data_IF_252955693601
#
_entry.id   IF_252955693601
#
_cell.length_a   1.000
_cell.length_b   1.000
_cell.length_c   1.000
_cell.angle_alpha   90.00
_cell.angle_beta   90.00
_cell.angle_gamma   90.00
#
_symmetry.space_group_name_H-M   'P 1'
#
loop_
_entity.id
_entity.type
_entity.pdbx_description
1 polymer ?
#
# COMPACT_ATOMS: atom_id res chain seq x y z
N UNK A 1 -24.59 5.33 26.67
CA UNK A 1 -23.84 6.53 26.42
C UNK A 1 -22.35 6.80 26.96
N UNK A 2 -21.19 6.23 26.14
CA UNK A 2 -19.82 6.83 26.19
C UNK A 2 -19.24 8.09 26.16
N UNK A 3 -19.04 8.83 26.76
CA UNK A 3 -18.57 10.24 26.48
C UNK A 3 -17.40 10.21 27.31
N UNK A 4 -16.21 10.72 25.62
CA UNK A 4 -15.08 10.23 26.26
C UNK A 4 -14.43 11.93 25.77
N UNK A 5 -13.43 12.68 26.49
CA UNK A 5 -12.66 13.72 26.14
C UNK A 5 -11.00 13.68 26.31
N UNK A 6 -11.06 12.98 27.07
CA UNK A 6 -10.02 11.99 27.25
C UNK A 6 -9.12 11.35 26.02
N UNK A 7 -7.29 10.53 26.32
CA UNK A 7 -7.05 10.09 25.30
C UNK A 7 -7.52 8.45 25.84
N UNK A 8 -8.32 7.91 24.31
CA UNK A 8 -8.42 6.69 24.32
C UNK A 8 -6.93 5.77 23.72
N UNK A 9 -6.68 5.45 24.25
CA UNK A 9 -5.55 4.49 24.01
C UNK A 9 -6.09 2.82 24.41
N UNK A 10 -6.45 1.79 23.48
CA UNK A 10 -6.83 0.70 23.71
C UNK A 10 -5.26 -0.36 24.10
N UNK A 11 -4.22 0.32 24.20
CA UNK A 11 -3.48 -1.02 24.47
C UNK A 11 -3.00 -1.40 26.21
N UNK A 12 -2.56 -2.54 25.90
CA UNK A 12 -1.73 -2.92 26.91
C UNK A 12 -0.27 -3.48 26.63
N UNK A 13 1.00 -2.49 27.15
CA UNK A 13 2.22 -2.98 26.36
C UNK A 13 2.07 -4.27 26.14
N UNK A 14 3.25 -5.01 24.95
CA UNK A 14 3.83 -6.15 24.20
C UNK A 14 2.53 -6.96 23.68
N UNK A 15 1.46 -6.22 23.66
CA UNK A 15 0.54 -7.42 22.67
C UNK A 15 0.42 -6.53 21.05
N UNK A 16 0.31 -7.21 20.12
CA UNK A 16 -0.28 -7.41 19.20
C UNK A 16 -2.07 -6.16 19.01
N UNK A 17 -2.62 -5.15 17.92
CA UNK A 17 -3.21 -4.51 18.03
C UNK A 17 -4.66 -5.03 19.50
N UNK A 18 -5.09 -4.17 20.06
CA UNK A 18 -5.98 -4.22 21.07
C UNK A 18 -7.25 -4.00 21.07
N UNK A 19 -8.52 -3.85 20.94
CA UNK A 19 -9.88 -3.77 21.00
C UNK A 19 -10.20 -2.81 22.08
N UNK A 20 -11.01 -1.76 21.82
CA UNK A 20 -12.27 -1.51 22.75
C UNK A 20 -13.41 -1.28 22.14
N UNK A 21 -14.16 -1.86 22.97
CA UNK A 21 -15.42 -1.68 22.15
C UNK A 21 -16.10 -0.99 23.98
N UNK A 22 -17.76 0.08 23.21
CA UNK A 22 -18.76 0.70 23.97
C UNK A 22 -19.69 0.64 22.99
N UNK A 23 -20.97 1.03 24.30
CA UNK A 23 -22.12 1.69 23.13
C UNK A 23 -22.16 2.82 22.03
N UNK A 24 -23.05 3.23 22.43
CA UNK A 24 -23.61 4.59 21.86
C UNK A 24 -22.74 5.84 21.68
N UNK A 25 -21.74 6.25 21.30
CA UNK A 25 -20.15 7.12 21.81
C UNK A 25 -20.48 8.68 21.59
N UNK A 26 -20.07 9.53 22.14
CA UNK A 26 -19.76 10.93 21.67
C UNK A 26 -18.16 10.93 22.63
N UNK A 27 -17.47 11.11 20.88
CA UNK A 27 -15.66 11.08 21.11
C UNK A 27 -15.33 12.53 20.74
N UNK A 28 -14.79 13.00 21.80
CA UNK A 28 -14.48 14.78 21.40
C UNK A 28 -12.42 14.66 22.06
N UNK A 29 -12.34 13.47 22.28
CA UNK A 29 -10.61 13.57 22.79
C UNK A 29 -9.88 13.00 21.76
N UNK A 30 -8.53 12.61 22.39
CA UNK A 30 -7.46 11.81 20.85
C UNK A 30 -7.21 10.10 21.47
N UNK A 31 -7.94 9.66 19.89
CA UNK A 31 -7.74 7.97 19.91
C UNK A 31 -6.49 7.96 19.38
N UNK A 32 -5.18 7.08 20.25
CA UNK A 32 -4.23 6.90 19.74
C UNK A 32 -4.44 5.37 18.68
N UNK A 33 -4.05 5.36 18.49
CA UNK A 33 -3.56 3.73 17.37
C UNK A 33 -3.22 3.81 16.77
N UNK A 34 -2.57 2.34 17.16
CA UNK A 34 -1.41 1.70 16.38
C UNK A 34 -2.12 0.55 15.51
N UNK A 35 -0.54 0.81 14.46
CA UNK A 35 -0.82 -0.18 13.15
C UNK A 35 0.41 -1.28 13.38
N UNK A 36 -0.13 -2.07 13.49
CA UNK A 36 0.91 -3.22 13.42
C UNK A 36 1.06 -3.90 12.63
N UNK A 37 2.60 -4.10 11.88
CA UNK A 37 2.42 -4.74 10.33
C UNK A 37 2.65 -6.46 10.80
N UNK A 38 2.33 -7.15 11.75
CA UNK A 38 2.36 -8.53 11.90
C UNK A 38 1.00 -8.97 11.98
N UNK A 39 1.39 -9.83 10.65
CA UNK A 39 0.46 -10.80 10.47
C UNK A 39 0.19 -12.22 10.93
N UNK A 40 0.10 -12.39 11.98
CA UNK A 40 0.11 -13.97 12.29
C UNK A 40 -1.50 -14.00 12.90
N UNK A 41 -2.05 -15.23 12.76
CA UNK A 41 -3.22 -15.14 13.29
C UNK A 41 -2.82 -16.04 14.50
N UNK A 42 -3.36 -15.49 15.31
CA UNK A 42 -4.68 -14.93 16.21
C UNK A 42 -4.52 -13.30 16.20
N UNK A 43 -3.20 -12.99 15.88
CA UNK A 43 -3.18 -11.20 16.08
C UNK A 43 -4.11 -10.45 15.55
N UNK A 44 -4.43 -9.35 15.49
CA UNK A 44 -5.09 -8.11 15.05
C UNK A 44 -4.06 -7.07 14.25
N UNK A 45 -3.76 -6.94 13.37
CA UNK A 45 -3.07 -6.03 12.32
C UNK A 45 -3.36 -4.37 12.85
N UNK A 46 -4.00 -4.30 13.69
CA UNK A 46 -3.95 -2.53 14.58
C UNK A 46 -5.21 -2.64 15.89
N UNK A 47 -4.95 -1.15 16.17
CA UNK A 47 -5.76 -1.23 17.24
C UNK A 47 -7.62 -0.78 16.80
N UNK A 48 -8.36 -1.14 17.32
CA UNK A 48 -9.84 -1.48 16.99
C UNK A 48 -10.95 -0.80 17.85
N UNK A 49 -11.15 0.25 17.55
CA UNK A 49 -12.41 0.88 18.08
C UNK A 49 -13.94 0.97 17.64
N UNK A 50 -14.22 -0.33 18.28
CA UNK A 50 -15.63 -0.74 18.20
C UNK A 50 -17.00 0.15 18.89
N UNK A 51 -18.04 0.39 17.99
CA UNK A 51 -19.16 1.17 18.89
C UNK A 51 -20.49 0.79 18.33
N UNK A 52 -20.91 0.25 19.28
CA UNK A 52 -22.04 -0.61 19.28
C UNK A 52 -23.34 0.77 19.33
N UNK A 53 -23.22 1.56 18.83
CA UNK A 53 -24.32 2.60 18.30
C UNK A 53 -24.11 3.60 17.88
N UNK A 54 -25.02 5.08 18.23
CA UNK A 54 -24.35 6.05 17.41
C UNK A 54 -22.75 6.69 17.72
N UNK A 55 -22.21 7.21 17.00
CA UNK A 55 -20.92 7.40 17.11
C UNK A 55 -21.16 8.93 16.50
N UNK A 56 -20.31 10.09 17.74
CA UNK A 56 -20.25 11.34 17.57
C UNK A 56 -18.68 11.90 17.73
N UNK A 57 -17.74 11.84 16.19
CA UNK A 57 -16.78 12.15 15.98
C UNK A 57 -16.13 14.00 16.31
N UNK A 58 -17.41 14.82 16.55
CA UNK A 58 -17.22 16.17 16.43
C UNK A 58 -15.66 16.56 17.36
N UNK A 59 -14.75 16.84 16.92
CA UNK A 59 -13.83 17.66 17.82
C UNK A 59 -12.10 16.68 18.24
N UNK A 60 -12.75 15.12 17.62
CA UNK A 60 -11.77 14.05 18.03
C UNK A 60 -11.09 14.74 17.27
N UNK A 61 -9.64 13.93 17.64
CA UNK A 61 -8.01 13.58 17.38
C UNK A 61 -8.28 12.20 16.84
N UNK A 62 -7.54 11.72 15.44
CA UNK A 62 -6.65 10.32 15.24
C UNK A 62 -5.78 10.49 15.50
N UNK A 63 -4.33 9.81 16.18
CA UNK A 63 -3.46 9.92 16.38
C UNK A 63 -2.98 8.54 15.78
N UNK A 64 -2.07 8.46 14.75
CA UNK A 64 -1.35 6.80 14.46
C UNK A 64 0.07 6.76 14.65
N UNK A 65 0.29 5.90 15.05
CA UNK A 65 1.59 5.24 15.43
C UNK A 65 1.96 4.19 14.04
N UNK A 66 2.62 3.67 13.34
CA UNK A 66 2.50 2.67 12.58
C UNK A 66 3.94 2.02 13.25
N UNK A 67 3.89 0.62 13.48
CA UNK A 67 5.15 0.03 13.92
C UNK A 67 6.03 -0.35 12.46
N UNK A 68 7.26 -1.04 12.86
CA UNK A 68 8.13 -1.46 11.73
C UNK A 68 7.64 -2.75 11.41
N UNK A 69 7.40 -3.12 10.22
CA UNK A 69 7.09 -4.07 9.60
C UNK A 69 7.73 -5.24 9.55
N UNK A 70 7.30 -6.53 10.73
CA UNK A 70 8.08 -7.43 10.36
C UNK A 70 7.80 -8.77 9.88
N UNK A 71 6.56 -8.70 8.67
CA UNK A 71 5.73 -9.53 8.01
C UNK A 71 5.49 -8.78 6.54
N UNK A 72 4.87 -9.45 5.92
CA UNK A 72 3.68 -9.04 4.68
C UNK A 72 2.90 -7.52 5.10
N UNK A 73 3.04 -6.69 3.97
CA UNK A 73 2.12 -5.18 4.88
C UNK A 73 0.72 -6.14 4.40
N UNK A 74 0.18 -4.73 5.18
CA UNK A 74 -1.40 -4.91 5.56
C UNK A 74 -1.92 -4.11 4.36
N UNK A 75 -2.75 -4.55 3.53
CA UNK A 75 -3.61 -3.60 2.36
C UNK A 75 -4.61 -2.46 3.10
N UNK A 76 -5.07 -3.21 4.35
CA UNK A 76 -6.30 -2.74 5.30
C UNK A 76 -6.58 -2.44 6.63
N UNK A 77 -5.92 -1.19 7.50
CA UNK A 77 -6.61 -1.81 8.89
C UNK A 77 -7.63 -0.88 9.09
N UNK A 78 -8.46 -1.54 9.64
CA UNK A 78 -9.88 -0.95 10.09
C UNK A 78 -10.20 -1.05 11.43
N UNK A 79 -9.94 0.60 11.92
CA UNK A 79 -9.35 1.04 13.01
C UNK A 79 -10.57 1.41 13.74
N UNK A 80 -11.40 1.96 13.01
CA UNK A 80 -12.62 2.19 13.91
C UNK A 80 -14.18 1.85 13.48
N UNK A 81 -14.90 0.87 13.89
CA UNK A 81 -16.13 0.39 13.65
C UNK A 81 -17.57 1.13 13.97
N UNK A 82 -18.74 1.58 13.84
CA UNK A 82 -19.63 1.66 14.22
C UNK A 82 -20.66 1.47 13.54
N UNK A 83 -21.80 0.91 14.66
CA UNK A 83 -23.29 0.40 13.90
C UNK A 83 -24.37 1.48 13.77
N UNK A 84 -24.62 2.27 14.80
CA UNK A 84 -25.82 3.58 14.68
C UNK A 84 -25.13 4.85 13.43
N UNK A 85 -25.54 5.94 13.86
CA UNK A 85 -25.21 7.18 13.39
C UNK A 85 -24.26 7.49 13.07
N UNK A 86 -23.63 8.24 12.29
CA UNK A 86 -22.14 9.00 12.36
C UNK A 86 -22.60 10.34 12.40
N UNK A 87 -21.66 11.42 13.65
CA UNK A 87 -21.50 12.71 13.36
C UNK A 87 -20.50 13.25 13.25
N UNK A 88 -19.95 13.96 13.04
CA UNK A 88 -18.97 13.99 12.47
C UNK A 88 -18.13 13.53 11.91
N UNK A 89 -16.48 13.89 11.71
CA UNK A 89 -15.32 13.42 11.40
C UNK A 89 -14.30 13.72 12.39
N UNK A 90 -13.24 12.69 12.30
CA UNK A 90 -11.53 13.01 12.95
C UNK A 90 -11.56 14.46 12.50
N UNK A 91 -11.94 15.52 13.18
CA UNK A 91 -11.25 16.86 13.41
C UNK A 91 -9.76 17.57 12.86
N UNK A 92 -9.04 16.42 13.40
CA UNK A 92 -7.36 16.17 13.23
C UNK A 92 -7.27 14.59 12.89
N UNK A 93 -5.81 14.44 12.06
CA UNK A 93 -5.26 12.75 11.85
C UNK A 93 -3.87 14.00 12.01
N UNK A 94 -3.26 12.96 12.82
CA UNK A 94 -1.58 12.65 12.81
C UNK A 94 -1.20 11.62 13.14
N UNK A 95 0.11 11.70 12.21
CA UNK A 95 1.24 10.24 12.36
C UNK A 95 1.02 9.52 11.75
N UNK A 96 0.09 10.16 10.25
CA UNK A 96 0.03 9.22 9.23
C UNK A 96 0.81 8.85 8.37
N UNK A 97 1.44 7.68 8.11
CA UNK A 97 2.24 7.33 7.16
C UNK A 97 2.12 8.00 5.78
N UNK A 98 3.81 8.36 5.15
CA UNK A 98 3.31 8.65 3.58
C UNK A 98 2.35 8.51 2.70
N UNK A 99 2.68 6.93 2.64
CA UNK A 99 2.28 5.94 1.43
C UNK A 99 0.72 5.46 1.75
N UNK A 100 -0.09 6.27 2.74
CA UNK A 100 -1.53 5.72 3.44
C UNK A 100 -2.48 7.06 3.56
N UNK A 101 -3.90 6.95 3.80
CA UNK A 101 -4.99 7.51 3.87
C UNK A 101 -5.69 6.85 4.86
N UNK A 102 -6.33 7.97 5.45
CA UNK A 102 -7.96 7.64 6.33
C UNK A 102 -8.56 7.78 5.14
N UNK A 103 -9.80 6.32 5.09
CA UNK A 103 -10.78 6.32 4.43
C UNK A 103 -11.73 5.98 4.83
N UNK A 104 -13.31 6.62 4.98
CA UNK A 104 -14.52 6.42 5.43
C UNK A 104 -15.60 5.43 4.86
N UNK A 105 -15.55 4.13 5.01
CA UNK A 105 -16.56 3.66 4.14
C UNK A 105 -17.88 4.02 5.23
N UNK A 106 -18.63 4.39 4.24
CA UNK A 106 -20.11 4.75 5.12
C UNK A 106 -21.13 3.45 4.70
N UNK A 107 -20.91 2.95 3.75
CA UNK A 107 -21.14 1.45 3.72
C UNK A 107 -21.35 0.37 4.84
N UNK A 108 -20.01 0.33 5.24
CA UNK A 108 -19.42 -0.86 5.56
C UNK A 108 -19.48 -0.35 7.58
N UNK A 109 -19.78 1.20 7.63
CA UNK A 109 -19.96 1.71 9.10
C UNK A 109 -18.06 2.19 9.42
N UNK A 110 -17.39 2.04 9.06
CA UNK A 110 -15.88 2.01 9.24
C UNK A 110 -15.20 3.07 8.73
N UNK A 111 -14.38 3.11 9.54
CA UNK A 111 -13.06 4.14 9.64
C UNK A 111 -11.51 2.89 9.22
N UNK A 112 -10.87 3.22 7.95
CA UNK A 112 -10.26 2.48 7.61
C UNK A 112 -8.76 2.86 7.18
N UNK A 113 -7.25 2.82 7.67
CA UNK A 113 -6.28 3.34 6.74
C UNK A 113 -5.66 2.11 5.72
N UNK A 114 -5.49 3.10 4.75
CA UNK A 114 -5.32 1.88 3.64
C UNK A 114 -4.33 2.70 2.96
N UNK A 115 -3.54 1.89 1.89
CA UNK A 115 -2.63 2.39 1.30
C UNK A 115 -2.86 3.42 0.12
N UNK A 116 -2.52 4.52 -0.34
CA UNK A 116 -2.82 5.41 -1.57
C UNK A 116 -2.53 5.12 -2.59
N UNK A 117 -3.90 4.69 -3.58
CA UNK A 117 -4.19 4.31 -4.86
C UNK A 117 -3.33 5.35 -5.92
N UNK A 118 -3.21 4.98 -6.93
CA UNK A 118 -2.62 5.57 -7.98
C UNK A 118 -2.88 7.17 -8.10
N UNK A 119 -4.35 7.65 -8.36
CA UNK A 119 -4.85 8.52 -8.27
C UNK A 119 -4.69 9.69 -7.11
N UNK A 120 -4.31 9.17 -5.86
CA UNK A 120 -3.92 9.87 -5.27
C UNK A 120 -2.24 10.03 -4.83
N UNK A 121 -1.73 9.33 -5.22
CA UNK A 121 -0.18 9.55 -5.52
C UNK A 121 -0.03 10.93 -6.60
N UNK A 122 -0.89 10.73 -7.70
CA UNK A 122 -0.28 11.62 -8.64
C UNK A 122 -1.07 12.63 -8.41
N UNK A 123 -1.67 13.30 -7.61
CA UNK A 123 -1.98 14.29 -7.31
C UNK A 123 -1.54 14.90 -6.45
N UNK A 124 -0.63 14.23 -5.71
CA UNK A 124 0.40 15.29 -5.00
C UNK A 124 1.53 16.27 -5.89
N UNK A 125 1.27 15.71 -7.56
CA UNK A 125 2.18 16.31 -8.43
C UNK A 125 1.21 17.17 -9.33
N UNK A 126 0.08 18.15 -8.60
CA UNK A 126 -0.86 18.74 -9.26
C UNK A 126 -0.27 20.23 -10.51
N UNK A 127 1.21 20.07 -10.59
CA UNK A 127 1.43 20.92 -11.76
C UNK A 127 1.89 20.22 -12.94
N UNK A 128 1.97 19.27 -12.64
CA UNK A 128 2.14 18.14 -14.40
C UNK A 128 1.11 18.10 -14.94
N UNK A 129 1.83 18.59 -16.57
CA UNK A 129 0.82 18.47 -17.83
C UNK A 129 0.25 17.53 -17.83
N UNK A 130 0.75 16.25 -17.90
CA UNK A 130 -0.20 14.76 -18.21
C UNK A 130 -0.05 14.18 -16.77
N UNK A 131 -0.99 13.90 -15.92
CA UNK A 131 -1.40 12.85 -14.89
C UNK A 131 -1.96 11.73 -15.10
N UNK A 132 -1.82 11.38 -16.15
CA UNK A 132 -2.41 10.14 -16.78
C UNK A 132 -1.98 9.26 -16.77
N UNK A 133 -1.98 7.68 -16.65
CA UNK A 133 -1.47 6.67 -16.20
C UNK A 133 -0.54 6.22 -17.21
N UNK A 134 -0.54 6.88 -18.99
CA UNK A 134 0.26 6.73 -19.71
C UNK A 134 1.10 7.74 -20.11
N UNK A 135 0.76 9.00 -19.31
CA UNK A 135 1.58 10.10 -19.55
C UNK A 135 2.89 9.95 -19.05
N UNK A 136 4.40 10.80 -19.44
CA UNK A 136 5.08 10.74 -19.39
C UNK A 136 5.56 12.43 -19.61
N UNK A 137 5.64 13.04 -18.25
CA UNK A 137 5.38 14.15 -18.11
C UNK A 137 6.81 15.27 -18.20
N UNK A 138 7.63 14.07 -17.67
CA UNK A 138 9.45 14.75 -17.79
C UNK A 138 10.05 14.07 -18.81
N UNK A 139 9.61 13.07 -19.88
CA UNK A 139 10.06 12.49 -20.32
C UNK A 139 10.90 11.82 -20.57
N UNK A 140 10.88 11.14 -18.98
CA UNK A 140 12.22 10.27 -18.82
C UNK A 140 12.20 8.46 -19.40
N UNK A 141 10.92 8.25 -19.97
CA UNK A 141 10.69 6.96 -20.70
C UNK A 141 9.96 5.79 -20.16
N UNK A 142 9.42 6.22 -18.69
CA UNK A 142 8.93 6.14 -18.05
C UNK A 142 7.31 6.79 -17.74
N UNK A 143 6.15 5.75 -18.17
CA UNK A 143 5.14 6.36 -17.72
C UNK A 143 4.38 6.66 -16.41
N UNK A 144 3.50 7.07 -16.10
CA UNK A 144 3.43 7.81 -14.68
C UNK A 144 3.22 6.55 -13.69
N UNK A 145 2.43 6.14 -14.51
CA UNK A 145 1.96 4.68 -13.68
C UNK A 145 3.28 3.15 -13.04
N UNK A 146 4.20 3.24 -14.13
CA UNK A 146 5.11 2.89 -13.74
C UNK A 146 6.14 3.19 -12.75
N UNK A 147 6.25 4.82 -12.79
CA UNK A 147 6.82 5.24 -11.43
C UNK A 147 6.00 5.39 -10.45
N UNK A 148 4.77 5.14 -10.06
CA UNK A 148 3.95 4.73 -9.45
C UNK A 148 4.44 3.46 -8.53
N UNK A 149 5.05 2.29 -9.72
CA UNK A 149 5.13 1.06 -9.17
C UNK A 149 6.88 1.00 -8.77
N UNK A 150 7.40 1.64 -9.71
CA UNK A 150 9.06 1.64 -9.09
C UNK A 150 9.83 2.79 -8.41
N UNK A 151 8.49 3.88 -7.78
CA UNK A 151 9.03 4.50 -6.83
C UNK A 151 9.40 5.84 -7.23
N UNK A 152 9.46 6.20 -8.66
CA UNK A 152 9.79 7.41 -9.36
C UNK A 152 8.90 8.92 -8.97
N UNK A 153 9.90 9.68 -9.72
CA UNK A 153 8.95 11.18 -9.60
C UNK A 153 8.58 11.17 -10.71
N UNK A 154 7.22 11.36 -11.50
CA UNK A 154 6.89 12.01 -12.78
C UNK A 154 7.34 13.43 -12.68
N UNK A 155 7.93 14.57 -11.88
CA UNK A 155 8.12 15.66 -12.29
C UNK A 155 9.42 16.07 -12.39
N UNK A 156 10.17 15.13 -12.37
CA UNK A 156 12.14 14.93 -12.14
C UNK A 156 12.17 13.58 -12.90
N UNK A 157 12.67 13.33 -13.94
CA UNK A 157 12.98 12.00 -15.29
C UNK A 157 14.17 11.15 -13.91
N UNK A 158 13.84 9.94 -13.15
CA UNK A 158 14.99 9.26 -12.88
C UNK A 158 14.78 8.01 -13.36
N UNK A 159 16.25 7.86 -14.36
CA UNK A 159 16.65 6.51 -15.23
C UNK A 159 17.15 5.36 -13.39
N UNK A 160 17.61 5.96 -12.01
CA UNK A 160 18.07 5.33 -11.29
C UNK A 160 16.90 4.17 -11.05
N UNK A 161 15.19 4.24 -11.40
CA UNK A 161 14.53 3.24 -11.30
C UNK A 161 14.23 2.12 -12.14
N UNK A 162 14.87 1.93 -13.22
CA UNK A 162 15.32 1.76 -14.12
C UNK A 162 15.47 0.12 -14.14
N UNK A 163 14.67 -1.27 -14.56
CA UNK A 163 14.92 -2.31 -14.55
C UNK A 163 15.89 -2.86 -14.35
N UNK A 164 16.91 -3.59 -13.79
CA UNK A 164 17.96 -4.73 -14.07
C UNK A 164 18.24 -5.76 -14.26
N UNK A 165 18.67 -6.55 -15.72
CA UNK A 165 19.17 -8.33 -15.80
C UNK A 165 20.39 -8.66 -15.43
N UNK A 166 20.38 -10.37 -15.06
CA UNK A 166 21.45 -10.72 -15.17
C UNK A 166 21.39 -11.36 -16.32
N UNK A 167 22.46 -12.47 -16.52
CA UNK A 167 21.72 -13.82 -17.07
C UNK A 167 23.28 -14.69 -16.69
N UNK A 168 22.28 -15.92 -16.15
CA UNK A 168 22.87 -17.32 -15.96
C UNK A 168 23.02 -17.99 -17.35
N UNK A 169 23.65 -19.53 -16.62
CA UNK A 169 24.13 -20.59 -17.85
C UNK A 169 22.37 -20.78 -18.29
N UNK A 170 21.25 -20.50 -17.34
CA UNK A 170 19.80 -21.07 -17.50
C UNK A 170 18.87 -20.38 -17.32
N UNK A 171 19.08 -19.04 -17.36
CA UNK A 171 17.97 -18.47 -16.93
C UNK A 171 18.52 -16.40 -17.16
N UNK A 172 17.58 -15.64 -17.66
CA UNK A 172 17.80 -14.78 -17.24
C UNK A 172 16.74 -14.03 -16.36
N UNK A 173 17.24 -13.43 -15.54
CA UNK A 173 17.14 -13.07 -14.39
C UNK A 173 16.43 -11.03 -14.64
N UNK A 174 15.24 -11.08 -14.18
CA UNK A 174 14.47 -9.79 -14.17
C UNK A 174 14.33 -9.26 -12.79
N UNK A 175 15.13 -7.69 -12.79
CA UNK A 175 14.74 -6.83 -10.94
C UNK A 175 14.42 -5.77 -11.30
N UNK A 176 13.66 -5.40 -10.26
CA UNK A 176 13.06 -3.84 -10.01
C UNK A 176 12.94 -4.05 -8.43
N UNK A 177 12.75 -2.49 -8.32
CA UNK A 177 11.95 -2.17 -7.26
C UNK A 177 10.33 -1.74 -7.26
N UNK A 178 9.52 -2.12 -6.14
CA UNK A 178 8.25 -2.29 -5.88
C UNK A 178 8.17 -1.75 -4.74
N UNK A 179 7.17 -0.30 -5.11
CA UNK A 179 6.20 0.31 -3.83
C UNK A 179 5.39 -0.87 -3.55
N UNK A 180 5.22 -0.49 -2.04
CA UNK A 180 4.10 -1.82 -1.37
C UNK A 180 3.02 -1.19 -2.04
N UNK A 181 2.18 0.30 -1.96
CA UNK A 181 1.10 0.71 -2.59
C UNK A 181 0.70 0.40 -3.66
N UNK A 182 1.44 -0.17 -4.68
CA UNK A 182 1.01 -0.57 -5.93
C UNK A 182 0.84 -1.38 -5.95
N UNK A 183 1.41 -2.82 -4.76
CA UNK A 183 0.59 -4.09 -4.44
C UNK A 183 -0.88 -4.15 -5.05
N UNK A 184 -1.73 -3.30 -3.99
CA UNK A 184 -3.04 -3.84 -4.07
C UNK A 184 -3.68 -2.76 -5.15
N UNK A 185 -3.25 -1.64 -6.34
CA UNK A 185 -3.41 -0.97 -6.95
C UNK A 185 -3.03 -0.89 -8.33
N UNK A 186 -2.58 -2.49 -8.72
CA UNK A 186 -1.77 -2.51 -9.84
C UNK A 186 -1.62 -4.10 -10.04
N UNK A 187 -1.79 -4.29 -11.38
CA UNK A 187 -1.74 -5.57 -11.96
C UNK A 187 -0.33 -5.18 -12.85
N UNK A 188 1.03 -6.34 -11.84
CA UNK A 188 2.28 -6.43 -13.04
C UNK A 188 2.55 -7.68 -13.15
N UNK A 189 3.09 -6.87 -14.35
CA UNK A 189 3.43 -8.93 -15.05
C UNK A 189 4.92 -8.13 -15.59
N UNK A 190 5.78 -9.30 -15.62
CA UNK A 190 6.87 -8.93 -16.39
C UNK A 190 6.75 -10.00 -17.56
N UNK A 191 6.66 -9.05 -19.00
CA UNK A 191 6.59 -9.87 -20.15
C UNK A 191 7.83 -10.59 -20.60
N UNK A 192 8.28 -11.34 -20.89
CA UNK A 192 9.40 -12.07 -22.21
C UNK A 192 9.05 -12.45 -23.38
N UNK A 193 10.20 -12.31 -24.21
CA UNK A 193 10.13 -12.81 -25.60
C UNK A 193 11.26 -13.14 -26.13
N UNK A 194 11.71 -13.87 -27.01
CA UNK A 194 12.70 -14.64 -27.73
C UNK A 194 12.69 -13.60 -29.26
N UNK A 195 12.00 -13.18 -29.62
CA UNK A 195 11.63 -12.20 -31.37
C UNK A 195 11.03 -10.96 -31.32
N UNK A 196 10.58 -10.54 -30.07
CA UNK A 196 10.09 -8.74 -29.40
C UNK A 196 8.96 -9.33 -30.04
N UNK A 197 7.89 -10.32 -30.12
CA UNK A 197 7.27 -10.19 -31.36
C UNK A 197 5.67 -10.83 -30.31
N UNK A 198 6.43 -12.20 -30.17
CA UNK A 198 5.72 -13.33 -29.24
C UNK A 198 5.67 -12.97 -27.89
N UNK A 199 5.06 -12.26 -27.15
CA UNK A 199 5.48 -12.12 -25.67
C UNK A 199 4.85 -12.78 -24.78
N UNK A 200 5.52 -14.07 -23.68
CA UNK A 200 4.92 -14.51 -22.54
C UNK A 200 4.79 -13.83 -21.47
N UNK A 201 3.60 -13.97 -20.80
CA UNK A 201 3.72 -13.29 -19.34
C UNK A 201 3.95 -14.42 -18.16
N UNK A 202 4.86 -13.40 -17.09
CA UNK A 202 4.68 -14.24 -15.70
C UNK A 202 4.31 -12.78 -14.71
N UNK A 203 2.65 -12.95 -14.13
CA UNK A 203 2.56 -12.46 -13.31
C UNK A 203 3.59 -12.48 -12.08
N UNK A 204 3.18 -10.70 -11.82
CA UNK A 204 4.27 -11.31 -9.99
C UNK A 204 3.13 -10.65 -8.77
N UNK A 205 3.58 -11.77 -8.31
CA UNK A 205 2.32 -11.87 -6.78
C UNK A 205 2.77 -10.82 -5.73
N UNK A 206 1.79 -11.27 -4.85
CA UNK A 206 2.23 -10.34 -3.56
C UNK A 206 3.30 -11.09 -2.87
N UNK A 207 3.52 -11.98 -2.61
CA UNK A 207 4.71 -12.67 -1.72
C UNK A 207 5.55 -13.46 -2.42
N UNK A 208 5.00 -13.79 -4.27
CA UNK A 208 6.24 -14.54 -4.76
C UNK A 208 5.62 -15.89 -4.76
N UNK A 209 6.35 -17.30 -5.57
CA UNK A 209 6.12 -17.63 -5.31
C UNK A 209 7.10 -18.19 -7.30
N UNK A 210 7.97 -19.06 -7.24
CA UNK A 210 8.44 -19.32 -8.55
C UNK A 210 7.89 -19.61 -10.03
N UNK A 211 8.08 -18.77 -11.08
CA UNK A 211 9.36 -18.03 -11.04
C UNK A 211 9.56 -16.28 -10.61
N UNK A 212 8.69 -16.16 -9.78
CA UNK A 212 8.98 -14.80 -9.39
C UNK A 212 9.13 -15.10 -8.18
N UNK A 213 10.59 -14.46 -7.67
CA UNK A 213 10.70 -13.70 -6.00
C UNK A 213 10.20 -12.38 -5.99
N UNK A 214 10.08 -12.55 -5.11
CA UNK A 214 10.11 -11.09 -3.43
C UNK A 214 10.43 -11.41 -2.36
N UNK A 215 11.14 -10.41 -2.53
CA UNK A 215 12.28 -9.84 -1.26
C UNK A 215 11.11 -8.52 -0.54
N UNK A 216 10.38 -8.95 0.39
CA UNK A 216 9.95 -7.58 1.01
C UNK A 216 10.71 -6.71 2.07
N UNK A 217 10.70 -5.59 1.87
CA UNK A 217 11.73 -4.71 2.63
C UNK A 217 11.13 -3.56 3.52
N UNK A 218 9.77 -4.10 3.85
CA UNK A 218 8.87 -3.67 4.78
C UNK A 218 8.34 -2.26 4.61
N UNK A 219 8.38 -1.58 4.86
CA UNK A 219 7.84 0.08 4.31
C UNK A 219 8.82 0.45 3.42
N UNK A 220 9.85 0.16 2.91
CA UNK A 220 10.53 0.23 1.77
C UNK A 220 10.13 -0.22 0.49
N UNK A 221 10.43 0.36 -1.03
CA UNK A 221 10.27 -0.72 -1.83
C UNK A 221 10.86 -2.48 -1.78
N UNK A 222 9.79 -3.17 -2.23
CA UNK A 222 10.57 -4.93 -2.16
C UNK A 222 11.34 -4.87 -3.10
N UNK A 223 11.80 -5.67 -3.26
CA UNK A 223 13.10 -6.87 -4.78
C UNK A 223 12.35 -7.31 -5.01
N UNK A 224 11.99 -7.21 -6.05
CA UNK A 224 11.11 -8.34 -7.06
C UNK A 224 12.40 -8.77 -7.95
N UNK A 225 12.29 -10.00 -8.23
CA UNK A 225 13.19 -10.81 -9.19
C UNK A 225 12.21 -11.69 -9.69
N UNK A 226 12.45 -11.55 -11.18
CA UNK A 226 11.70 -12.65 -11.92
C UNK A 226 12.79 -13.62 -12.91
N UNK A 227 12.61 -14.90 -12.51
CA UNK A 227 13.92 -15.84 -13.25
C UNK A 227 12.64 -16.36 -14.46
N UNK A 228 13.31 -15.87 -15.47
CA UNK A 228 12.71 -16.80 -16.84
C UNK A 228 13.79 -17.51 -17.34
N UNK A 229 13.27 -18.84 -17.60
CA UNK A 229 14.17 -19.73 -18.53
C UNK A 229 14.58 -19.10 -19.71
N UNK A 230 16.29 -19.47 -20.22
CA UNK A 230 16.58 -19.19 -21.17
C UNK A 230 16.87 -20.61 -22.32
N UNK A 231 16.53 -20.36 -23.26
CA UNK A 231 16.83 -21.57 -24.74
C UNK A 231 18.23 -21.00 -25.08
N UNK A 232 18.98 -22.43 -24.76
CA UNK A 232 20.33 -22.52 -25.12
C UNK A 232 20.30 -21.13 -26.37
N UNK A 233 21.65 -20.53 -26.70
CA UNK A 233 21.84 -19.60 -28.23
C UNK A 233 20.78 -18.69 -28.38
N UNK A 234 19.78 -18.68 -27.82
CA UNK A 234 18.61 -17.68 -27.96
C UNK A 234 18.76 -16.36 -27.51
N UNK A 235 18.22 -15.03 -27.86
CA UNK A 235 18.04 -14.06 -27.26
C UNK A 235 16.72 -14.38 -26.32
N UNK A 236 16.85 -13.52 -25.53
CA UNK A 236 15.62 -12.71 -24.89
C UNK A 236 15.65 -11.72 -24.02
N UNK A 237 14.30 -11.30 -24.10
CA UNK A 237 13.87 -9.41 -24.09
C UNK A 237 13.18 -10.02 -22.59
N UNK A 238 13.40 -8.91 -22.28
CA UNK A 238 11.76 -8.52 -21.32
C UNK A 238 11.54 -7.03 -21.12
N UNK A 239 10.02 -7.24 -20.23
CA UNK A 239 9.63 -5.67 -20.54
C UNK A 239 8.75 -5.97 -18.83
N UNK A 240 8.77 -4.68 -17.73
CA UNK A 240 7.74 -4.68 -16.91
C UNK A 240 5.88 -4.24 -17.95
N UNK A 241 5.12 -4.94 -17.56
CA UNK A 241 3.71 -4.36 -17.94
C UNK A 241 2.77 -3.91 -16.69
N UNK A 242 2.55 -2.72 -16.37
CA UNK A 242 1.37 -1.77 -14.85
C UNK A 242 0.20 -2.01 -15.79
N UNK A 243 -1.12 -2.27 -14.96
CA UNK A 243 -1.55 -1.85 -15.32
C UNK A 243 -2.89 -1.52 -14.27
N UNK A 244 -3.63 -0.61 -13.57
CA UNK A 244 -4.30 0.04 -12.53
C UNK A 244 -5.41 -1.27 -12.38
N UNK A 245 -5.82 -1.46 -10.87
CA UNK A 245 -6.39 -2.44 -10.69
C UNK A 245 -7.90 -1.66 -10.06
#
# INVERSE_FOLDING_TARGET
MFTCAGTLDPLTPGRFGTSFTSGPTVFSGVYQCLLDSYYSSPDPNCDLFTVNGDLDLTGSTLAITKRTPTSEPVEVYTILTYTGNLTGTFAHVTGMPADYKLVHDVTKKSFAVVHKPFSDWIDTFGELPDRTPQGDPDGDGFPNLSEYVLGGNPGGGDTSITPTCDLTASHFIFRYKRRDSSIYNTDQIVQWSTDMETWRDVPVRTSGGGPDYVVRNGDLPDDVRVQINRPAGQKVFARLKVTPK
#
